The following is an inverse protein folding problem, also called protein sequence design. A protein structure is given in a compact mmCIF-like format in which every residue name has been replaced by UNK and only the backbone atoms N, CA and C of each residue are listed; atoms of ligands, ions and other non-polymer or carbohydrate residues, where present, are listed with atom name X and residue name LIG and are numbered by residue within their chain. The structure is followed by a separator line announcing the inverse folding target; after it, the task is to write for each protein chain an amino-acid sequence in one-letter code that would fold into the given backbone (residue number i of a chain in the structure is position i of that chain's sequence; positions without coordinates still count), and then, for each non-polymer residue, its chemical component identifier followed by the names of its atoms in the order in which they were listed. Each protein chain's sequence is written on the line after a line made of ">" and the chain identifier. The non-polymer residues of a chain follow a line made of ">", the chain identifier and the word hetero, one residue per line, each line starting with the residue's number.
data_IF_122707974591
#
_entry.id   IF_122707974591
#
_cell.length_a   1.000
_cell.length_b   1.000
_cell.length_c   1.000
_cell.angle_alpha   90.00
_cell.angle_beta   90.00
_cell.angle_gamma   90.00
#
_symmetry.space_group_name_H-M   'P 1'
#
loop_
_entity.id
_entity.type
_entity.pdbx_description
1 polymer ?
#
# COMPACT_ATOMS: atom_id res chain seq x y z
N UNK A 1 8.49 10.58 -6.28
CA UNK A 1 8.50 9.37 -5.31
C UNK A 1 9.10 9.91 -3.84
N UNK A 2 10.21 10.36 -3.76
CA UNK A 2 10.18 11.13 -2.32
C UNK A 2 9.31 11.95 -2.41
N UNK A 3 9.05 12.93 -3.14
CA UNK A 3 8.47 14.12 -2.57
C UNK A 3 6.89 14.00 -2.29
N UNK A 4 6.19 12.83 -2.73
CA UNK A 4 5.10 12.05 -2.08
C UNK A 4 4.30 11.51 -0.90
N UNK A 5 6.03 10.44 -0.38
CA UNK A 5 5.93 10.22 0.84
C UNK A 5 5.96 11.09 1.61
N UNK A 6 7.03 11.85 1.71
CA UNK A 6 7.52 13.34 2.29
C UNK A 6 6.18 14.11 2.61
N UNK A 7 4.90 14.25 1.57
CA UNK A 7 3.72 14.30 1.95
C UNK A 7 2.99 14.01 2.96
N UNK A 8 2.57 12.68 2.91
CA UNK A 8 1.96 11.36 3.73
C UNK A 8 2.21 11.23 5.01
N UNK A 9 3.45 11.07 5.07
CA UNK A 9 4.16 10.91 6.50
C UNK A 9 4.79 12.19 6.68
N UNK A 10 4.72 12.52 8.32
CA UNK A 10 5.49 13.68 8.85
C UNK A 10 7.29 14.37 8.66
N UNK A 11 7.48 15.30 7.93
CA UNK A 11 9.12 15.76 7.16
C UNK A 11 10.01 15.04 8.44
N UNK A 12 9.71 15.27 9.51
CA UNK A 12 10.33 14.68 10.59
C UNK A 12 10.47 13.16 10.87
N UNK A 13 9.53 12.54 10.84
CA UNK A 13 9.20 11.04 10.57
C UNK A 13 9.73 10.39 9.10
N UNK A 14 9.45 10.85 8.37
CA UNK A 14 10.46 10.73 6.99
C UNK A 14 12.11 10.66 7.11
N UNK A 15 12.32 11.78 7.63
CA UNK A 15 13.69 12.16 7.78
C UNK A 15 14.53 11.15 8.66
N UNK A 16 13.82 10.78 9.84
CA UNK A 16 14.32 9.91 10.43
C UNK A 16 14.08 8.50 9.95
N UNK A 17 13.40 8.38 9.48
CA UNK A 17 13.07 6.94 8.29
C UNK A 17 13.90 7.01 7.81
N UNK A 18 14.10 7.50 6.71
CA UNK A 18 15.14 7.47 5.27
C UNK A 18 15.82 8.50 5.05
N UNK A 19 16.02 9.56 5.82
CA UNK A 19 17.38 10.45 5.89
C UNK A 19 18.62 10.30 5.71
N UNK A 20 18.64 8.61 6.17
CA UNK A 20 20.33 8.26 6.05
C UNK A 20 20.39 7.60 5.51
N UNK A 21 19.69 7.02 4.62
CA UNK A 21 19.16 6.65 3.36
C UNK A 21 19.49 7.36 1.76
N UNK A 22 20.17 6.79 0.64
CA UNK A 22 20.68 7.49 0.03
C UNK A 22 19.33 7.49 -1.51
N UNK A 23 19.63 8.30 -2.30
CA UNK A 23 18.02 8.09 -2.97
C UNK A 23 18.38 7.03 -4.06
N UNK A 24 19.96 6.64 -4.25
CA UNK A 24 20.02 6.06 -5.10
C UNK A 24 19.85 4.13 -4.31
N UNK A 25 19.88 4.13 -2.99
CA UNK A 25 19.45 2.49 -2.78
C UNK A 25 17.93 2.47 -2.39
N UNK A 26 17.08 3.46 -2.55
CA UNK A 26 15.46 3.27 -2.63
C UNK A 26 15.25 3.06 -4.21
N UNK A 27 16.03 4.03 -5.03
CA UNK A 27 15.68 3.09 -6.70
C UNK A 27 16.39 2.39 -7.11
N UNK A 28 17.24 1.38 -6.48
CA UNK A 28 18.04 -0.03 -6.36
C UNK A 28 17.08 -0.89 -5.84
N UNK A 29 16.01 -0.43 -4.44
CA UNK A 29 15.13 -1.64 -4.34
C UNK A 29 13.97 -1.77 -5.33
N UNK A 30 13.85 -0.25 -5.45
CA UNK A 30 12.80 -0.07 -6.57
C UNK A 30 12.68 -1.34 -7.90
N UNK A 31 14.26 -1.39 -7.99
CA UNK A 31 14.59 -2.01 -9.55
C UNK A 31 14.69 -3.09 -8.93
N UNK A 32 15.16 -3.82 -8.21
CA UNK A 32 15.16 -5.53 -7.57
C UNK A 32 13.34 -5.72 -7.72
N UNK A 33 12.63 -5.37 -6.99
CA UNK A 33 11.33 -5.40 -6.90
C UNK A 33 10.50 -5.96 -8.06
N UNK A 34 10.99 -4.82 -9.11
CA UNK A 34 10.60 -4.89 -10.65
C UNK A 34 10.97 -6.22 -11.55
N UNK A 35 12.35 -6.40 -11.10
CA UNK A 35 12.56 -7.50 -11.47
C UNK A 35 12.19 -8.74 -10.94
N UNK A 36 11.55 -8.66 -9.82
CA UNK A 36 11.42 -10.35 -8.93
C UNK A 36 10.06 -10.48 -9.48
N UNK A 37 10.29 -11.62 -10.15
CA UNK A 37 8.79 -12.46 -10.67
C UNK A 37 7.93 -12.64 -9.48
N UNK A 38 8.33 -13.65 -8.65
CA UNK A 38 7.58 -13.55 -7.53
C UNK A 38 7.09 -12.65 -6.42
N UNK A 39 7.53 -11.52 -6.55
CA UNK A 39 6.73 -10.59 -5.52
C UNK A 39 5.99 -9.68 -6.33
N UNK A 40 6.48 -9.77 -8.10
CA UNK A 40 4.82 -9.22 -8.58
C UNK A 40 3.81 -10.10 -8.56
N UNK A 41 4.06 -11.15 -8.57
CA UNK A 41 3.00 -12.05 -9.08
C UNK A 41 2.16 -12.51 -7.72
N UNK A 42 2.91 -11.96 -6.20
CA UNK A 42 2.61 -11.88 -4.89
C UNK A 42 1.54 -10.41 -5.03
N UNK A 43 2.13 -9.41 -5.46
CA UNK A 43 1.44 -8.06 -5.39
C UNK A 43 0.17 -8.02 -6.17
N UNK A 44 0.19 -8.74 -7.46
CA UNK A 44 -1.16 -8.97 -7.98
C UNK A 44 -2.20 -9.79 -7.80
N UNK A 45 -1.84 -10.32 -6.62
CA UNK A 45 -2.88 -11.28 -6.28
C UNK A 45 -3.50 -10.95 -5.28
N UNK A 46 -2.13 -10.27 -4.38
CA UNK A 46 -3.06 -9.21 -3.51
C UNK A 46 -3.81 -8.24 -3.66
N UNK A 47 -3.43 -7.45 -5.13
CA UNK A 47 -3.93 -6.29 -5.06
C UNK A 47 -5.29 -6.48 -5.68
N UNK A 48 -5.74 -7.61 -6.69
CA UNK A 48 -6.63 -8.18 -7.01
C UNK A 48 -7.59 -8.93 -5.87
N UNK A 49 -7.32 -9.10 -4.53
CA UNK A 49 -8.02 -9.68 -3.60
C UNK A 49 -8.81 -8.45 -3.05
N UNK A 50 -7.93 -7.80 -3.01
CA UNK A 50 -8.50 -6.37 -2.21
C UNK A 50 -9.18 -5.73 -3.16
N UNK A 51 -9.05 -5.84 -4.83
CA UNK A 51 -10.44 -4.98 -5.57
C UNK A 51 -11.87 -5.85 -5.49
N UNK A 52 -11.16 -7.49 -5.47
CA UNK A 52 -12.70 -8.46 -5.47
C UNK A 52 -13.09 -7.73 -4.05
N UNK A 53 -12.60 -7.75 -3.12
CA UNK A 53 -13.57 -7.30 -1.72
C UNK A 53 -14.64 -5.85 -1.91
N UNK A 54 -12.98 -4.74 -2.27
CA UNK A 54 -13.89 -3.78 -2.39
C UNK A 54 -15.01 -3.29 -3.17
N UNK A 55 -14.63 -4.01 -4.37
CA UNK A 55 -15.88 -4.25 -5.44
C UNK A 55 -17.18 -4.32 -5.22
N UNK A 56 -17.40 -6.06 -4.12
CA UNK A 56 -18.12 -6.45 -3.70
C UNK A 56 -18.92 -5.98 -2.42
N UNK A 57 -18.39 -4.84 -1.72
CA UNK A 57 -18.90 -3.71 -1.03
C UNK A 57 -18.91 -2.79 -1.72
N UNK A 58 -18.86 -2.14 -2.88
CA UNK A 58 -19.35 -0.84 -4.01
C UNK A 58 -18.48 0.32 -3.22
N UNK A 59 -17.08 -0.05 -2.86
CA UNK A 59 -16.11 0.53 -2.60
C UNK A 59 -15.40 1.96 -3.88
N UNK A 60 -15.63 3.46 -3.61
CA UNK A 60 -14.79 4.15 -4.76
C UNK A 60 -14.12 3.97 -5.46
N UNK A 61 -12.95 3.76 -4.73
CA UNK A 61 -11.80 3.10 -5.66
C UNK A 61 -11.71 1.84 -5.92
N UNK A 62 -12.42 0.85 -5.76
CA UNK A 62 -12.62 -0.53 -6.17
C UNK A 62 -12.19 0.23 -7.63
N UNK A 63 -13.38 0.43 -8.31
CA UNK A 63 -12.98 -0.01 -10.09
C UNK A 63 -11.86 0.76 -10.65
N UNK A 64 -11.49 1.67 -9.86
CA UNK A 64 -10.01 1.96 -10.40
C UNK A 64 -8.65 1.09 -10.04
N UNK A 65 -9.01 0.39 -8.89
CA UNK A 65 -7.76 -0.21 -9.06
C UNK A 65 -7.80 -1.37 -9.62
N UNK A 66 -9.36 -1.96 -10.08
CA UNK A 66 -9.48 -3.19 -10.90
C UNK A 66 -8.89 -2.86 -12.66
N UNK A 67 -9.06 -1.62 -12.78
CA UNK A 67 -8.23 -0.87 -14.32
C UNK A 67 -7.21 -0.96 -13.89
N UNK A 68 -6.41 -0.94 -13.29
CA UNK A 68 -5.22 -0.54 -12.97
C UNK A 68 -4.65 -2.13 -12.90
N UNK A 69 -5.22 -3.08 -12.79
CA UNK A 69 -4.62 -4.23 -12.62
C UNK A 69 -4.84 -5.04 -14.02
N UNK A 70 -5.69 -4.15 -15.09
CA UNK A 70 -6.20 -4.64 -16.43
C UNK A 70 -4.90 -4.57 -17.18
N UNK A 71 -3.91 -3.69 -16.83
CA UNK A 71 -3.11 -3.72 -17.85
C UNK A 71 -1.49 -4.74 -18.09
N UNK A 72 -1.41 -5.26 -18.84
CA UNK A 72 -0.47 -6.16 -19.16
C UNK A 72 1.37 -6.12 -19.02
N UNK A 73 1.33 -5.85 -18.10
CA UNK A 73 3.06 -4.96 -17.67
C UNK A 73 2.89 -5.16 -16.29
N UNK A 74 3.66 -6.15 -15.55
CA UNK A 74 3.74 -6.46 -14.48
C UNK A 74 5.07 -6.03 -13.74
N UNK A 75 5.88 -5.52 -14.45
CA UNK A 75 7.10 -4.51 -13.61
C UNK A 75 6.29 -3.25 -13.44
N UNK A 76 5.69 -2.49 -14.31
CA UNK A 76 4.84 -1.54 -14.20
C UNK A 76 3.93 -1.26 -13.26
N UNK A 77 3.30 -2.38 -12.31
CA UNK A 77 2.60 -3.11 -11.32
C UNK A 77 3.45 -1.96 -9.79
N UNK A 78 4.67 -2.09 -9.85
CA UNK A 78 5.03 -1.64 -8.98
C UNK A 78 4.90 -0.31 -8.92
N UNK A 79 5.35 0.49 -10.01
CA UNK A 79 5.44 1.83 -10.20
C UNK A 79 3.87 2.47 -9.67
N UNK A 80 3.39 1.28 -10.04
CA UNK A 80 1.90 1.98 -9.80
C UNK A 80 1.62 1.99 -8.71
N UNK A 81 1.89 0.63 -7.85
CA UNK A 81 1.59 0.68 -6.31
C UNK A 81 2.18 1.74 -5.78
N UNK A 82 3.06 2.32 -5.69
CA UNK A 82 4.07 3.19 -4.89
C UNK A 82 2.99 4.59 -5.41
N UNK A 83 2.86 4.85 -6.73
CA UNK A 83 2.32 6.53 -7.50
C UNK A 83 1.24 6.42 -6.93
N UNK A 84 0.29 4.85 -6.97
CA UNK A 84 -1.12 4.92 -6.22
C UNK A 84 -1.51 4.79 -4.91
N UNK A 85 -0.40 4.92 -4.08
CA UNK A 85 -0.11 4.42 -2.72
C UNK A 85 -1.68 4.90 -1.58
N UNK A 86 -1.85 6.27 -2.51
CA UNK A 86 -3.19 7.14 -1.75
C UNK A 86 -4.13 6.58 -1.57
N UNK A 87 -4.77 5.93 -3.17
CA UNK A 87 -5.68 4.85 -3.51
C UNK A 87 -5.94 3.31 -2.49
N UNK A 88 -4.77 3.10 -2.76
CA UNK A 88 -4.89 1.82 -2.49
C UNK A 88 -4.92 1.79 -0.51
N UNK A 89 -3.89 2.55 0.44
CA UNK A 89 -3.79 2.90 1.29
C UNK A 89 -5.65 3.64 1.50
N UNK A 90 -6.59 4.73 1.00
CA UNK A 90 -7.94 4.72 1.26
C UNK A 90 -8.87 3.61 1.19
N UNK A 91 -8.66 2.95 0.10
CA UNK A 91 -9.30 1.75 -0.09
C UNK A 91 -9.31 0.67 1.58
N UNK A 92 -8.24 0.67 1.69
CA UNK A 92 -7.90 -0.07 2.75
C UNK A 92 -8.64 0.69 4.43
N UNK A 93 -8.55 1.28 4.59
CA UNK A 93 -9.02 2.38 5.35
C UNK A 93 -10.63 1.76 5.50
N UNK A 94 -11.35 2.41 4.01
CA UNK A 94 -12.37 2.18 4.32
C UNK A 94 -13.08 0.47 4.13
N UNK A 95 -12.09 -0.25 4.24
CA UNK A 95 -12.39 -1.63 4.46
C UNK A 95 -11.90 -2.29 5.67
N UNK A 96 -11.47 -1.40 6.39
CA UNK A 96 -11.10 -1.45 8.06
C UNK A 96 -12.06 -0.99 8.64
N UNK A 97 -12.85 0.12 8.20
CA UNK A 97 -14.28 0.50 8.75
C UNK A 97 -15.39 -0.03 9.01
N UNK A 98 -15.29 -0.70 7.71
CA UNK A 98 -16.43 -1.31 7.40
C UNK A 98 -16.79 -3.24 7.66
N UNK A 99 -15.12 -3.42 7.70
CA UNK A 99 -15.15 -5.36 7.96
C UNK A 99 -14.97 -4.89 9.49
N UNK A 100 -14.44 -4.14 10.13
CA UNK A 100 -13.95 -3.76 11.80
C UNK A 100 -15.19 -3.61 12.79
N UNK A 101 -16.27 -2.78 12.42
CA UNK A 101 -18.27 -2.95 12.54
C UNK A 101 -18.76 -4.00 12.20
N UNK A 102 -18.78 -4.82 13.28
CA UNK A 102 -19.03 -5.13 14.45
C UNK A 102 -18.21 -6.89 14.60
N UNK A 103 -17.34 -6.61 15.26
CA UNK A 103 -16.95 -8.07 15.82
C UNK A 103 -15.19 -8.46 15.60
N UNK A 104 -14.65 -8.03 14.76
CA UNK A 104 -13.20 -8.25 14.88
C UNK A 104 -12.09 -7.80 15.69
N UNK A 105 -11.31 -8.54 17.27
CA UNK A 105 -10.43 -7.69 17.98
C UNK A 105 -8.98 -7.62 17.44
N UNK A 106 -9.11 -7.33 15.96
CA UNK A 106 -7.62 -8.07 15.68
C UNK A 106 -7.15 -6.94 14.41
N UNK A 107 -7.22 -5.75 14.20
CA UNK A 107 -6.87 -4.82 13.21
C UNK A 107 -6.65 -3.27 13.91
N UNK A 108 -6.80 -3.35 15.32
CA UNK A 108 -6.86 -1.97 16.06
C UNK A 108 -5.89 -1.72 16.52
N UNK A 109 -4.37 -2.50 15.86
CA UNK A 109 -3.10 -2.38 16.26
C UNK A 109 -2.43 -1.24 15.11
N UNK A 110 -2.95 -1.08 14.30
CA UNK A 110 -2.46 -0.30 12.51
C UNK A 110 -2.90 1.54 13.19
N UNK A 111 -3.16 1.61 14.65
CA UNK A 111 -4.02 3.31 14.37
C UNK A 111 -3.25 3.31 16.09
N UNK A 112 -2.67 2.44 16.57
CA UNK A 112 -2.04 3.19 17.68
C UNK A 112 -0.25 2.31 17.87
N UNK A 113 0.92 2.75 17.42
CA UNK A 113 2.18 1.89 17.13
C UNK A 113 2.81 2.02 18.89
N UNK A 114 2.23 2.75 19.80
CA UNK A 114 2.49 2.58 21.54
C UNK A 114 1.66 1.36 22.05
N UNK A 115 0.81 1.11 21.64
CA UNK A 115 0.36 -0.25 22.06
C UNK A 115 1.07 -1.27 22.49
N UNK A 116 1.75 -2.02 21.35
CA UNK A 116 2.17 -2.97 20.45
C UNK A 116 3.66 -2.82 21.96
N UNK A 117 3.82 -1.61 22.46
CA UNK A 117 5.46 -1.77 23.32
C UNK A 117 4.74 -1.82 24.87
N UNK A 118 3.71 -2.30 25.14
CA UNK A 118 3.60 -2.32 26.48
C UNK A 118 3.17 -4.12 27.43
N UNK A 119 3.49 -5.17 25.94
CA UNK A 119 3.88 -6.47 26.37
C UNK A 119 5.08 -6.56 26.39
#
# INVERSE_FOLDING_TARGET
>A
MLQLARKSIDEQEFTTLFGNESPARISEVTLALRDSKPFLQTLRNQLEAVGRVAGALELAGASHLMEWLGDDCDPCLVDRAVEGYGLLYQILLELDELLLWTGWPLLGTLHDPTAALKE
#
